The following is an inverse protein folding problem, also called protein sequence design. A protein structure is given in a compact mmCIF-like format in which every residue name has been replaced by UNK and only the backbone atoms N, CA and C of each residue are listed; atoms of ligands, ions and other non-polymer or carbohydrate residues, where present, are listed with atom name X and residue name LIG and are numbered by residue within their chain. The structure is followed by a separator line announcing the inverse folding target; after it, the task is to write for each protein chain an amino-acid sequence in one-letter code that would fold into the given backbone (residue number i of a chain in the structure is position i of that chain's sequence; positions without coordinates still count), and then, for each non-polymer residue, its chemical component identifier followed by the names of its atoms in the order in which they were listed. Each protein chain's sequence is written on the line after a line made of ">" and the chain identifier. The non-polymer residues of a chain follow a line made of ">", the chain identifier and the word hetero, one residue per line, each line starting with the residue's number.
data_IF_517128079952
#
_entry.id   IF_517128079952
#
_cell.length_a   1.000
_cell.length_b   1.000
_cell.length_c   1.000
_cell.angle_alpha   90.00
_cell.angle_beta   90.00
_cell.angle_gamma   90.00
#
_symmetry.space_group_name_H-M   'P 1'
#
loop_
_entity.id
_entity.type
_entity.pdbx_description
1 polymer ?
2 non-polymer ?
3 non-polymer ?
4 non-polymer ?
5 water ?
#
# COMPACT_ATOMS: atom_id res chain seq x y z
N UNK A 1 -23.00 -21.33 -1.28
CA UNK A 1 -24.26 -21.78 -0.72
C UNK A 1 -25.36 -20.73 -0.83
N UNK A 2 -25.41 -20.00 -1.95
CA UNK A 2 -26.48 -19.07 -2.31
C UNK A 2 -26.11 -18.44 -3.66
N UNK A 3 -27.06 -17.77 -4.31
CA UNK A 3 -26.85 -17.01 -5.55
C UNK A 3 -27.71 -15.75 -5.49
N UNK A 4 -27.11 -14.60 -5.92
CA UNK A 4 -27.51 -13.21 -5.66
C UNK A 4 -28.26 -12.62 -6.85
N UNK A 5 -29.07 -11.54 -6.63
CA UNK A 5 -29.71 -10.82 -7.74
C UNK A 5 -28.86 -10.71 -9.00
N UNK A 6 -27.65 -10.17 -8.85
CA UNK A 6 -26.80 -9.92 -10.00
C UNK A 6 -26.18 -11.19 -10.58
N UNK A 7 -26.30 -12.35 -9.92
CA UNK A 7 -26.01 -13.64 -10.52
C UNK A 7 -24.95 -14.45 -9.80
N UNK A 8 -23.92 -13.80 -9.26
CA UNK A 8 -22.72 -14.50 -8.80
C UNK A 8 -23.02 -15.31 -7.53
N UNK A 9 -22.11 -16.24 -7.23
CA UNK A 9 -22.32 -17.23 -6.18
C UNK A 9 -21.39 -16.95 -5.00
N UNK A 10 -21.88 -17.19 -3.79
CA UNK A 10 -21.18 -16.83 -2.56
C UNK A 10 -21.49 -17.83 -1.45
N UNK A 11 -20.84 -17.63 -0.31
CA UNK A 11 -21.04 -18.45 0.87
C UNK A 11 -22.08 -17.90 1.83
N UNK A 12 -22.47 -16.62 1.69
CA UNK A 12 -23.36 -15.97 2.65
C UNK A 12 -24.13 -14.89 1.91
N UNK A 13 -25.44 -14.79 2.17
CA UNK A 13 -26.28 -13.79 1.50
C UNK A 13 -25.82 -12.37 1.81
N UNK A 14 -25.20 -12.16 2.97
CA UNK A 14 -24.72 -10.83 3.29
C UNK A 14 -23.71 -10.36 2.25
N UNK A 15 -22.91 -11.29 1.71
CA UNK A 15 -21.89 -10.97 0.71
C UNK A 15 -22.49 -10.60 -0.64
N UNK A 16 -23.77 -10.89 -0.85
CA UNK A 16 -24.38 -10.65 -2.15
C UNK A 16 -24.46 -9.16 -2.46
N UNK A 17 -24.58 -8.31 -1.43
CA UNK A 17 -24.69 -6.87 -1.62
C UNK A 17 -23.37 -6.22 -2.01
N UNK A 18 -22.28 -6.98 -2.05
CA UNK A 18 -20.99 -6.39 -2.38
C UNK A 18 -20.75 -6.33 -3.88
N UNK A 19 -21.49 -7.07 -4.68
CA UNK A 19 -21.19 -7.11 -6.11
C UNK A 19 -21.53 -5.81 -6.83
N UNK A 20 -22.66 -5.13 -6.52
CA UNK A 20 -22.88 -3.82 -7.16
C UNK A 20 -21.87 -2.76 -6.71
N UNK A 21 -21.44 -2.84 -5.45
CA UNK A 21 -20.45 -1.91 -4.95
C UNK A 21 -19.13 -2.08 -5.68
N UNK A 22 -18.78 -3.33 -5.98
CA UNK A 22 -17.52 -3.59 -6.68
C UNK A 22 -17.57 -3.06 -8.11
N UNK A 23 -18.75 -3.11 -8.75
CA UNK A 23 -18.90 -2.46 -10.05
C UNK A 23 -18.78 -0.95 -9.95
N UNK A 24 -19.40 -0.37 -8.91
CA UNK A 24 -19.35 1.09 -8.77
C UNK A 24 -17.93 1.58 -8.58
N UNK A 25 -17.13 0.80 -7.84
CA UNK A 25 -15.74 1.16 -7.59
C UNK A 25 -14.94 1.11 -8.88
N UNK A 26 -15.04 -0.01 -9.61
CA UNK A 26 -14.24 -0.18 -10.83
C UNK A 26 -14.58 0.90 -11.86
N UNK A 27 -15.86 1.24 -12.00
CA UNK A 27 -16.27 2.26 -12.96
C UNK A 27 -15.88 3.66 -12.48
N UNK A 28 -16.43 4.08 -11.34
CA UNK A 28 -16.36 5.49 -10.95
C UNK A 28 -15.11 5.87 -10.17
N UNK A 29 -14.33 4.90 -9.70
CA UNK A 29 -13.12 5.18 -8.92
C UNK A 29 -11.85 4.71 -9.60
N UNK A 30 -11.82 3.48 -10.13
CA UNK A 30 -10.59 2.91 -10.63
C UNK A 30 -10.51 2.91 -12.16
N UNK A 31 -11.10 3.92 -12.80
CA UNK A 31 -11.02 4.14 -14.26
C UNK A 31 -11.09 2.81 -15.02
N UNK A 32 -12.11 2.03 -14.69
CA UNK A 32 -12.36 0.76 -15.34
C UNK A 32 -11.39 -0.35 -15.00
N UNK A 33 -11.00 -0.46 -13.73
CA UNK A 33 -10.15 -1.56 -13.30
C UNK A 33 -8.66 -1.33 -13.40
N UNK A 34 -8.21 -0.07 -13.43
CA UNK A 34 -6.80 0.27 -13.55
C UNK A 34 -6.09 0.08 -12.21
N UNK A 35 -4.77 -0.17 -12.30
CA UNK A 35 -3.84 -0.02 -11.18
C UNK A 35 -3.19 1.37 -11.22
N UNK A 36 -4.02 2.40 -11.11
CA UNK A 36 -3.58 3.78 -11.19
C UNK A 36 -3.53 4.46 -9.84
N UNK A 37 -3.56 5.79 -9.86
CA UNK A 37 -3.46 6.58 -8.63
C UNK A 37 -4.54 6.21 -7.62
N UNK A 38 -5.78 6.01 -8.08
CA UNK A 38 -6.87 5.83 -7.11
C UNK A 38 -6.81 4.45 -6.45
N UNK A 39 -6.36 3.44 -7.19
CA UNK A 39 -6.07 2.12 -6.61
C UNK A 39 -5.00 2.23 -5.53
N UNK A 40 -3.89 2.91 -5.85
CA UNK A 40 -2.80 3.11 -4.89
C UNK A 40 -3.28 3.90 -3.68
N UNK A 41 -4.00 4.98 -3.93
CA UNK A 41 -4.49 5.81 -2.84
C UNK A 41 -5.43 5.03 -1.94
N UNK A 42 -6.30 4.20 -2.52
CA UNK A 42 -7.24 3.41 -1.70
C UNK A 42 -6.50 2.52 -0.71
N UNK A 43 -5.38 1.92 -1.14
CA UNK A 43 -4.57 1.10 -0.25
C UNK A 43 -3.96 1.96 0.84
N UNK A 44 -3.36 3.09 0.47
CA UNK A 44 -2.81 4.02 1.45
C UNK A 44 -3.88 4.44 2.46
N UNK A 45 -5.07 4.79 1.97
CA UNK A 45 -6.16 5.16 2.86
C UNK A 45 -6.45 4.07 3.89
N UNK A 46 -6.48 2.80 3.44
CA UNK A 46 -6.80 1.71 4.36
C UNK A 46 -5.77 1.61 5.47
N UNK A 47 -4.49 1.78 5.12
CA UNK A 47 -3.46 1.79 6.17
C UNK A 47 -3.61 2.97 7.11
N UNK A 48 -3.70 4.19 6.58
CA UNK A 48 -3.86 5.33 7.46
C UNK A 48 -5.09 5.16 8.36
N UNK A 49 -6.19 4.67 7.79
CA UNK A 49 -7.36 4.39 8.61
C UNK A 49 -7.05 3.40 9.73
N UNK A 50 -6.48 2.24 9.37
CA UNK A 50 -6.37 1.15 10.34
C UNK A 50 -5.34 1.45 11.43
N UNK A 51 -4.26 2.17 11.10
CA UNK A 51 -3.22 2.42 12.09
C UNK A 51 -3.63 3.46 13.13
N UNK A 52 -4.80 4.09 12.99
CA UNK A 52 -5.35 4.85 14.09
C UNK A 52 -5.91 3.87 15.09
N UNK A 53 -5.02 3.20 15.82
CA UNK A 53 -5.39 2.10 16.71
C UNK A 53 -4.23 1.83 17.64
N UNK A 54 -4.54 1.50 18.89
CA UNK A 54 -3.53 0.95 19.80
C UNK A 54 -4.20 -0.11 20.67
N UNK A 55 -3.49 -1.23 20.88
CA UNK A 55 -4.02 -2.29 21.74
C UNK A 55 -4.28 -1.78 23.15
N UNK A 56 -3.62 -0.69 23.54
CA UNK A 56 -3.79 -0.12 24.87
C UNK A 56 -4.78 1.04 24.88
N UNK A 57 -5.57 1.18 23.82
CA UNK A 57 -6.52 2.27 23.71
C UNK A 57 -5.89 3.62 23.40
N UNK A 58 -6.77 4.61 23.21
CA UNK A 58 -6.41 6.02 23.14
C UNK A 58 -5.97 6.53 21.79
N UNK A 59 -5.88 5.67 20.77
CA UNK A 59 -5.36 6.09 19.47
C UNK A 59 -6.37 5.86 18.33
N UNK A 60 -7.62 5.59 18.65
CA UNK A 60 -8.66 5.43 17.64
C UNK A 60 -9.19 4.02 17.61
N UNK A 61 -10.25 3.85 16.82
CA UNK A 61 -10.98 2.60 16.71
C UNK A 61 -10.48 1.67 15.63
N UNK A 62 -9.38 2.05 14.97
CA UNK A 62 -8.71 1.13 14.05
C UNK A 62 -9.24 1.24 12.63
N UNK A 63 -9.50 0.07 12.06
CA UNK A 63 -10.00 -0.12 10.69
C UNK A 63 -11.52 0.03 10.69
N UNK A 64 -11.94 1.23 11.06
CA UNK A 64 -13.33 1.55 11.29
C UNK A 64 -13.82 2.58 10.29
N UNK A 65 -12.96 3.02 9.36
CA UNK A 65 -13.42 4.02 8.44
C UNK A 65 -13.50 5.40 9.05
N UNK A 66 -12.99 5.57 10.27
CA UNK A 66 -12.94 6.89 10.90
C UNK A 66 -12.31 7.93 9.99
N UNK A 67 -11.31 7.53 9.19
CA UNK A 67 -10.66 8.51 8.33
C UNK A 67 -11.59 8.98 7.23
N UNK A 68 -12.61 8.20 6.88
CA UNK A 68 -13.62 8.66 5.94
C UNK A 68 -14.72 9.43 6.67
N UNK A 69 -15.30 8.81 7.70
CA UNK A 69 -16.46 9.40 8.37
C UNK A 69 -16.12 10.72 9.05
N UNK A 70 -14.90 10.86 9.59
CA UNK A 70 -14.51 12.06 10.30
C UNK A 70 -13.33 12.74 9.61
N UNK A 71 -13.44 12.91 8.29
CA UNK A 71 -12.28 13.30 7.51
C UNK A 71 -11.92 14.76 7.77
N UNK A 72 -12.92 15.59 8.05
CA UNK A 72 -12.67 17.00 8.37
C UNK A 72 -11.70 17.13 9.52
N UNK A 73 -11.74 16.18 10.45
CA UNK A 73 -10.78 16.18 11.54
C UNK A 73 -9.45 15.55 11.13
N UNK A 74 -9.49 14.33 10.58
CA UNK A 74 -8.25 13.58 10.34
C UNK A 74 -7.44 14.14 9.18
N UNK A 75 -8.08 14.73 8.17
CA UNK A 75 -7.22 15.24 7.11
C UNK A 75 -6.64 16.62 7.44
N UNK A 76 -6.68 17.03 8.72
CA UNK A 76 -5.94 18.21 9.16
C UNK A 76 -4.61 17.85 9.79
N UNK A 77 -4.32 16.57 10.01
CA UNK A 77 -3.05 16.19 10.59
C UNK A 77 -1.97 16.25 9.53
N UNK A 78 -0.74 16.55 9.96
CA UNK A 78 0.39 16.62 9.04
C UNK A 78 0.63 15.29 8.36
N UNK A 79 0.76 14.22 9.16
CA UNK A 79 1.05 12.89 8.64
C UNK A 79 0.00 12.39 7.66
N UNK A 80 -1.18 13.00 7.58
CA UNK A 80 -2.18 12.62 6.59
C UNK A 80 -2.18 13.51 5.35
N UNK A 81 -1.06 14.16 5.03
CA UNK A 81 -1.10 15.07 3.90
C UNK A 81 -1.33 14.28 2.62
N UNK A 82 -2.22 14.79 1.77
CA UNK A 82 -2.58 14.07 0.56
C UNK A 82 -3.77 13.17 0.71
N UNK A 83 -4.16 12.83 1.94
CA UNK A 83 -5.32 11.98 2.16
C UNK A 83 -6.59 12.67 1.64
N UNK A 84 -6.70 13.99 1.86
CA UNK A 84 -7.90 14.72 1.44
C UNK A 84 -8.26 14.44 -0.01
N UNK A 85 -7.25 14.29 -0.86
CA UNK A 85 -7.52 13.97 -2.26
C UNK A 85 -8.25 12.64 -2.38
N UNK A 86 -7.78 11.62 -1.65
CA UNK A 86 -8.42 10.31 -1.72
C UNK A 86 -9.85 10.42 -1.24
N UNK A 87 -10.06 11.06 -0.09
CA UNK A 87 -11.39 11.21 0.52
C UNK A 87 -12.36 11.86 -0.45
N UNK A 88 -11.92 12.96 -1.08
CA UNK A 88 -12.75 13.68 -2.03
C UNK A 88 -13.20 12.77 -3.18
N UNK A 89 -12.31 11.90 -3.65
CA UNK A 89 -12.71 10.97 -4.71
C UNK A 89 -13.60 9.85 -4.18
N UNK A 90 -13.42 9.43 -2.93
CA UNK A 90 -14.15 8.27 -2.44
C UNK A 90 -15.53 8.66 -1.90
N UNK A 91 -15.66 9.85 -1.32
CA UNK A 91 -16.87 10.25 -0.63
C UNK A 91 -18.12 10.17 -1.51
N UNK A 92 -18.15 10.63 -2.77
CA UNK A 92 -19.40 10.52 -3.54
C UNK A 92 -19.80 9.08 -3.82
N UNK A 93 -18.81 8.21 -4.03
CA UNK A 93 -19.10 6.81 -4.34
C UNK A 93 -19.60 6.07 -3.11
N UNK A 94 -18.98 6.37 -1.95
CA UNK A 94 -19.45 5.88 -0.66
C UNK A 94 -20.95 6.11 -0.50
N UNK A 95 -21.40 7.32 -0.85
CA UNK A 95 -22.78 7.72 -0.60
C UNK A 95 -23.78 6.92 -1.44
N UNK A 96 -23.33 6.31 -2.52
CA UNK A 96 -24.18 5.44 -3.31
C UNK A 96 -24.29 4.03 -2.71
N UNK A 97 -23.93 3.86 -1.44
CA UNK A 97 -23.97 2.58 -0.77
C UNK A 97 -24.63 2.72 0.60
N UNK A 98 -24.94 1.58 1.20
CA UNK A 98 -25.42 1.54 2.57
C UNK A 98 -24.43 0.84 3.49
N UNK A 99 -23.18 0.76 3.07
CA UNK A 99 -22.10 0.24 3.88
C UNK A 99 -21.72 1.23 4.96
N UNK A 100 -21.18 0.70 6.05
CA UNK A 100 -20.43 1.54 6.96
C UNK A 100 -19.16 2.04 6.29
N UNK A 101 -18.57 3.08 6.90
CA UNK A 101 -17.35 3.68 6.37
C UNK A 101 -16.21 2.69 6.37
N UNK A 102 -16.10 1.86 7.41
CA UNK A 102 -15.01 0.89 7.45
C UNK A 102 -15.13 -0.17 6.37
N UNK A 103 -16.36 -0.66 6.14
CA UNK A 103 -16.57 -1.71 5.15
C UNK A 103 -16.32 -1.17 3.77
N UNK A 104 -16.58 0.12 3.56
CA UNK A 104 -16.32 0.70 2.24
C UNK A 104 -14.82 0.89 2.02
N UNK A 105 -14.15 1.61 2.93
CA UNK A 105 -12.71 1.88 2.77
C UNK A 105 -11.95 0.60 2.49
N UNK A 106 -12.23 -0.45 3.26
CA UNK A 106 -11.35 -1.61 3.15
C UNK A 106 -11.72 -2.48 1.97
N UNK A 107 -12.96 -2.38 1.47
CA UNK A 107 -13.30 -3.05 0.22
C UNK A 107 -12.69 -2.32 -0.97
N UNK A 108 -12.66 -0.99 -0.93
CA UNK A 108 -12.03 -0.25 -2.00
C UNK A 108 -10.56 -0.63 -2.13
N UNK A 109 -9.89 -0.82 -0.98
CA UNK A 109 -8.47 -1.18 -0.99
C UNK A 109 -8.27 -2.63 -1.46
N UNK A 110 -9.19 -3.53 -1.07
CA UNK A 110 -9.07 -4.90 -1.55
C UNK A 110 -9.25 -4.94 -3.07
N UNK A 111 -10.27 -4.24 -3.58
CA UNK A 111 -10.52 -4.19 -5.02
C UNK A 111 -9.37 -3.48 -5.76
N UNK A 112 -9.02 -2.27 -5.33
CA UNK A 112 -7.96 -1.52 -5.98
C UNK A 112 -6.64 -2.26 -6.07
N UNK A 113 -6.20 -2.84 -4.94
CA UNK A 113 -4.95 -3.59 -4.95
C UNK A 113 -4.99 -4.72 -5.97
N UNK A 114 -6.15 -5.37 -6.09
CA UNK A 114 -6.28 -6.48 -7.03
C UNK A 114 -6.22 -6.05 -8.46
N UNK A 115 -6.51 -4.79 -8.75
CA UNK A 115 -6.29 -4.32 -10.10
C UNK A 115 -4.81 -4.33 -10.48
N UNK A 116 -3.91 -4.56 -9.51
CA UNK A 116 -2.48 -4.56 -9.77
C UNK A 116 -2.00 -5.98 -9.99
N UNK A 117 -1.49 -6.32 -11.18
CA UNK A 117 -0.99 -7.68 -11.43
C UNK A 117 0.12 -8.06 -10.46
N UNK A 118 0.05 -9.28 -9.97
CA UNK A 118 1.03 -9.80 -9.05
C UNK A 118 0.60 -9.79 -7.61
N UNK A 119 -0.43 -9.00 -7.27
CA UNK A 119 -0.85 -8.89 -5.90
C UNK A 119 -1.64 -10.15 -5.51
N UNK A 120 -1.63 -10.51 -4.23
CA UNK A 120 -2.45 -11.64 -3.77
C UNK A 120 -3.93 -11.26 -3.71
N UNK A 121 -4.79 -12.24 -4.01
CA UNK A 121 -6.20 -12.03 -3.76
C UNK A 121 -6.37 -11.74 -2.27
N UNK A 122 -6.82 -10.54 -1.92
CA UNK A 122 -6.89 -10.16 -0.51
C UNK A 122 -8.17 -10.65 0.13
N UNK A 123 -8.09 -10.97 1.41
CA UNK A 123 -9.30 -11.32 2.16
C UNK A 123 -10.14 -10.08 2.40
N UNK A 124 -11.44 -10.29 2.56
CA UNK A 124 -12.35 -9.20 2.84
C UNK A 124 -13.44 -9.70 3.78
N UNK A 125 -13.49 -9.14 4.99
CA UNK A 125 -14.56 -9.35 5.94
C UNK A 125 -15.46 -8.12 5.93
N UNK A 126 -16.71 -8.29 6.34
CA UNK A 126 -17.55 -7.11 6.45
C UNK A 126 -18.57 -7.27 7.57
N UNK A 127 -19.26 -6.19 7.84
CA UNK A 127 -20.06 -6.03 9.02
C UNK A 127 -19.48 -5.12 10.06
N UNK A 128 -18.52 -4.28 9.71
CA UNK A 128 -17.97 -3.31 10.65
C UNK A 128 -19.08 -2.35 11.09
N UNK A 129 -19.18 -2.02 12.37
CA UNK A 129 -20.10 -0.97 12.79
C UNK A 129 -19.56 0.40 12.43
N UNK A 130 -20.39 1.44 12.47
CA UNK A 130 -19.92 2.79 12.20
C UNK A 130 -18.76 3.17 13.10
N UNK A 131 -17.79 3.95 12.59
CA UNK A 131 -16.77 4.52 13.46
C UNK A 131 -17.41 5.49 14.45
N UNK A 132 -16.82 5.54 15.64
CA UNK A 132 -17.39 6.39 16.68
C UNK A 132 -16.78 7.80 16.67
N UNK A 133 -15.45 7.89 16.71
CA UNK A 133 -14.79 9.19 16.73
C UNK A 133 -13.54 9.20 15.86
N UNK A 134 -13.08 10.38 15.46
CA UNK A 134 -11.83 10.45 14.70
C UNK A 134 -10.67 9.96 15.52
N UNK A 135 -9.69 9.35 14.85
CA UNK A 135 -8.43 9.05 15.48
C UNK A 135 -7.75 10.34 15.92
N UNK A 136 -6.92 10.29 16.96
CA UNK A 136 -6.15 11.47 17.35
C UNK A 136 -4.98 11.69 16.41
N UNK A 137 -4.35 12.85 16.55
CA UNK A 137 -3.18 13.12 15.74
C UNK A 137 -2.01 12.24 16.18
N UNK A 138 -1.07 12.02 15.26
CA UNK A 138 0.18 11.36 15.59
C UNK A 138 0.18 9.84 15.57
N UNK A 139 -0.88 9.20 15.06
CA UNK A 139 -0.93 7.75 14.95
C UNK A 139 -0.28 7.21 13.68
N UNK A 140 -0.01 8.09 12.71
CA UNK A 140 0.41 7.70 11.38
C UNK A 140 1.92 7.98 11.26
N UNK A 141 2.76 6.96 11.01
CA UNK A 141 4.21 7.20 10.91
C UNK A 141 4.56 8.09 9.72
N UNK A 142 5.66 8.84 9.87
CA UNK A 142 6.14 9.78 8.89
C UNK A 142 7.53 9.37 8.41
N UNK A 143 7.86 9.64 7.15
CA UNK A 143 9.13 9.13 6.59
C UNK A 143 10.38 9.70 7.24
N UNK A 144 10.28 10.71 8.09
CA UNK A 144 11.45 11.18 8.83
C UNK A 144 11.60 10.50 10.18
N UNK A 145 10.56 9.80 10.64
CA UNK A 145 10.63 9.06 11.90
C UNK A 145 11.77 8.05 11.84
N UNK A 146 12.35 7.77 13.00
CA UNK A 146 13.38 6.74 13.11
C UNK A 146 12.76 5.36 12.94
N UNK A 147 13.60 4.41 12.49
CA UNK A 147 13.20 3.00 12.42
C UNK A 147 12.59 2.58 13.75
N UNK A 148 13.30 2.87 14.84
CA UNK A 148 12.84 2.56 16.19
C UNK A 148 11.42 3.08 16.44
N UNK A 149 11.21 4.38 16.20
CA UNK A 149 9.89 4.95 16.43
C UNK A 149 8.83 4.27 15.58
N UNK A 150 9.16 3.95 14.32
CA UNK A 150 8.15 3.38 13.41
C UNK A 150 7.77 1.97 13.85
N UNK A 151 8.77 1.15 14.17
CA UNK A 151 8.48 -0.20 14.66
C UNK A 151 7.74 -0.15 15.99
N UNK A 152 8.03 0.85 16.81
CA UNK A 152 7.31 0.98 18.08
C UNK A 152 5.83 1.29 17.84
N UNK A 153 5.56 2.25 16.94
CA UNK A 153 4.18 2.57 16.58
C UNK A 153 3.44 1.33 16.10
N UNK A 154 4.07 0.50 15.26
CA UNK A 154 3.41 -0.67 14.72
C UNK A 154 3.15 -1.71 15.80
N UNK A 155 4.11 -1.90 16.71
CA UNK A 155 3.93 -2.78 17.86
C UNK A 155 2.65 -2.45 18.62
N UNK A 156 2.48 -1.18 19.00
CA UNK A 156 1.24 -0.73 19.66
C UNK A 156 0.00 -1.21 18.93
N UNK A 157 0.01 -1.17 17.59
CA UNK A 157 -1.12 -1.67 16.83
C UNK A 157 -1.13 -3.19 16.80
N UNK A 158 -0.05 -3.83 17.18
CA UNK A 158 0.03 -5.26 17.24
C UNK A 158 0.86 -5.97 16.18
N UNK A 159 1.83 -5.29 15.54
CA UNK A 159 2.64 -5.87 14.47
C UNK A 159 4.12 -5.96 14.83
N UNK A 160 4.73 -7.09 14.50
CA UNK A 160 6.14 -7.35 14.75
C UNK A 160 6.95 -6.74 13.61
N UNK A 161 8.29 -6.72 13.77
CA UNK A 161 9.18 -6.05 12.82
C UNK A 161 8.99 -6.57 11.41
N UNK A 162 9.07 -7.88 11.23
CA UNK A 162 8.95 -8.50 9.91
C UNK A 162 7.66 -8.08 9.21
N UNK A 163 6.54 -8.08 9.93
CA UNK A 163 5.26 -7.69 9.31
C UNK A 163 5.31 -6.26 8.79
N UNK A 164 6.07 -5.38 9.43
CA UNK A 164 6.20 -4.02 8.93
C UNK A 164 6.84 -4.00 7.55
N UNK A 165 7.85 -4.86 7.35
CA UNK A 165 8.55 -4.90 6.08
C UNK A 165 7.64 -5.47 4.99
N UNK A 166 6.86 -6.50 5.32
CA UNK A 166 5.97 -7.10 4.32
C UNK A 166 4.84 -6.13 3.94
N UNK A 167 4.31 -5.43 4.93
CA UNK A 167 3.34 -4.38 4.64
C UNK A 167 3.88 -3.35 3.67
N UNK A 168 5.20 -3.09 3.69
CA UNK A 168 5.76 -2.11 2.76
C UNK A 168 5.88 -2.61 1.32
N UNK A 169 5.49 -3.86 1.01
CA UNK A 169 5.35 -4.25 -0.40
C UNK A 169 4.31 -3.39 -1.10
N UNK A 170 3.41 -2.76 -0.33
CA UNK A 170 2.55 -1.68 -0.83
C UNK A 170 3.32 -0.62 -1.63
N UNK A 171 4.55 -0.31 -1.24
CA UNK A 171 5.27 0.73 -1.97
C UNK A 171 5.67 0.31 -3.38
N UNK A 172 5.50 -0.97 -3.72
CA UNK A 172 5.63 -1.44 -5.09
C UNK A 172 4.54 -0.89 -6.00
N UNK A 173 3.43 -0.40 -5.45
CA UNK A 173 2.39 0.19 -6.27
C UNK A 173 2.07 1.56 -5.69
N UNK A 174 3.05 2.46 -5.67
CA UNK A 174 2.95 3.64 -4.82
C UNK A 174 3.74 4.81 -5.38
N UNK A 175 3.32 6.01 -4.98
CA UNK A 175 3.97 7.22 -5.44
C UNK A 175 3.80 8.29 -4.36
N UNK A 176 4.61 9.34 -4.46
CA UNK A 176 4.55 10.47 -3.54
C UNK A 176 4.17 11.75 -4.28
N UNK A 177 3.28 12.53 -3.67
CA UNK A 177 2.89 13.83 -4.19
C UNK A 177 2.98 14.99 -3.21
N UNK A 178 3.25 14.73 -1.92
CA UNK A 178 3.39 15.82 -0.97
C UNK A 178 4.84 16.10 -0.62
N UNK A 179 5.78 15.22 -0.99
CA UNK A 179 7.18 15.50 -0.71
C UNK A 179 7.74 16.50 -1.73
N UNK A 180 7.58 16.19 -3.01
CA UNK A 180 8.03 17.01 -4.13
C UNK A 180 6.78 17.65 -4.71
N UNK A 181 6.42 18.82 -4.17
CA UNK A 181 5.15 19.44 -4.55
C UNK A 181 5.10 19.75 -6.05
N UNK A 182 6.26 20.04 -6.66
CA UNK A 182 6.32 20.26 -8.10
C UNK A 182 6.40 18.98 -8.91
N UNK A 183 6.52 17.81 -8.26
CA UNK A 183 6.61 16.52 -8.95
C UNK A 183 5.61 15.55 -8.32
N UNK A 184 4.31 15.76 -8.55
CA UNK A 184 3.32 14.84 -7.98
C UNK A 184 3.35 13.48 -8.65
N UNK A 185 2.95 12.46 -7.88
CA UNK A 185 2.79 11.09 -8.35
C UNK A 185 4.12 10.50 -8.83
N UNK A 186 5.20 10.83 -8.12
CA UNK A 186 6.51 10.18 -8.31
C UNK A 186 6.61 8.79 -7.67
N UNK A 187 6.69 7.71 -8.46
CA UNK A 187 6.65 6.35 -7.89
C UNK A 187 7.88 6.00 -7.07
N UNK A 188 7.70 4.99 -6.22
CA UNK A 188 8.76 4.45 -5.41
C UNK A 188 9.45 3.24 -6.06
N UNK A 189 8.91 2.69 -7.15
CA UNK A 189 9.65 1.77 -8.00
C UNK A 189 9.26 1.99 -9.47
N UNK A 190 9.92 1.21 -10.35
CA UNK A 190 9.89 1.38 -11.80
C UNK A 190 8.57 0.97 -12.39
N UNK A 191 7.79 0.19 -11.66
CA UNK A 191 6.62 -0.51 -12.17
C UNK A 191 5.45 -0.30 -11.22
N UNK A 192 5.00 0.95 -11.06
CA UNK A 192 3.93 1.21 -10.08
C UNK A 192 2.60 0.60 -10.50
N UNK A 193 2.46 0.16 -11.74
CA UNK A 193 1.26 -0.55 -12.15
C UNK A 193 1.32 -2.05 -11.85
N UNK A 194 2.44 -2.55 -11.33
CA UNK A 194 2.64 -3.97 -11.06
C UNK A 194 3.00 -4.17 -9.59
N UNK A 195 2.34 -5.13 -8.94
CA UNK A 195 2.65 -5.49 -7.54
C UNK A 195 3.70 -6.61 -7.57
N UNK A 196 4.92 -6.21 -7.88
CA UNK A 196 6.06 -7.11 -7.95
C UNK A 196 7.00 -6.76 -6.82
N UNK A 197 8.19 -7.35 -6.86
CA UNK A 197 9.20 -7.11 -5.83
C UNK A 197 10.29 -6.16 -6.28
N UNK A 198 10.22 -5.64 -7.52
CA UNK A 198 11.02 -4.52 -7.99
C UNK A 198 11.37 -3.53 -6.89
N UNK A 199 10.35 -3.06 -6.15
CA UNK A 199 10.53 -2.11 -5.04
C UNK A 199 11.67 -2.50 -4.12
N UNK A 200 11.69 -3.76 -3.67
CA UNK A 200 12.71 -4.17 -2.72
C UNK A 200 14.09 -4.07 -3.32
N UNK A 201 14.21 -4.34 -4.62
CA UNK A 201 15.50 -4.34 -5.30
C UNK A 201 15.97 -2.92 -5.60
N UNK A 202 15.05 -2.06 -6.04
CA UNK A 202 15.45 -0.72 -6.43
C UNK A 202 15.76 0.17 -5.24
N UNK A 203 15.31 -0.22 -4.02
CA UNK A 203 15.65 0.54 -2.84
C UNK A 203 17.04 0.23 -2.30
N UNK A 204 17.69 -0.85 -2.76
CA UNK A 204 19.06 -1.14 -2.36
C UNK A 204 20.07 -0.80 -3.44
N UNK A 205 19.64 -0.22 -4.56
CA UNK A 205 20.56 0.36 -5.52
C UNK A 205 21.18 1.63 -4.92
N UNK A 206 22.44 1.90 -5.26
CA UNK A 206 23.12 3.07 -4.70
C UNK A 206 22.38 4.36 -5.09
N UNK A 207 22.07 5.18 -4.09
CA UNK A 207 21.36 6.41 -4.34
C UNK A 207 22.34 7.46 -4.85
N UNK A 208 22.07 8.00 -6.04
CA UNK A 208 22.96 8.98 -6.65
C UNK A 208 22.29 10.28 -7.10
N UNK A 209 20.96 10.33 -7.14
CA UNK A 209 20.19 11.41 -7.73
C UNK A 209 19.14 11.95 -6.76
N UNK A 210 18.45 13.01 -7.19
CA UNK A 210 17.22 13.53 -6.61
C UNK A 210 16.29 13.90 -7.75
N UNK A 211 15.01 13.55 -7.66
CA UNK A 211 14.09 13.82 -8.76
C UNK A 211 13.45 15.20 -8.68
N UNK A 212 12.78 15.57 -9.76
CA UNK A 212 12.09 16.85 -9.81
C UNK A 212 13.07 18.00 -9.88
N UNK A 213 12.88 19.00 -8.99
CA UNK A 213 13.73 20.19 -8.99
C UNK A 213 15.14 19.85 -8.51
N UNK A 214 15.41 18.55 -8.33
CA UNK A 214 16.72 18.08 -7.92
C UNK A 214 17.15 18.52 -6.55
N UNK A 215 16.24 19.13 -5.76
CA UNK A 215 16.56 19.54 -4.41
C UNK A 215 16.19 18.48 -3.37
N UNK A 216 16.74 18.65 -2.18
CA UNK A 216 16.51 17.73 -1.06
C UNK A 216 15.24 18.17 -0.34
N UNK A 217 14.13 17.54 -0.71
CA UNK A 217 12.87 17.75 0.00
C UNK A 217 12.80 16.74 1.15
N UNK A 218 12.07 17.12 2.21
CA UNK A 218 12.42 16.69 3.57
C UNK A 218 12.39 15.18 3.76
N UNK A 219 11.32 14.51 3.32
CA UNK A 219 11.25 13.10 3.65
C UNK A 219 12.01 12.15 2.73
N UNK A 220 12.69 12.65 1.70
CA UNK A 220 13.30 11.80 0.69
C UNK A 220 14.82 11.75 0.86
N UNK A 221 15.42 10.67 0.35
CA UNK A 221 16.87 10.54 0.23
C UNK A 221 17.19 10.29 -1.23
N UNK A 222 18.47 10.12 -1.55
CA UNK A 222 18.90 10.00 -2.93
C UNK A 222 18.38 8.72 -3.57
N UNK A 223 17.94 8.84 -4.83
CA UNK A 223 17.31 7.82 -5.65
C UNK A 223 18.29 7.28 -6.68
N UNK A 224 18.16 6.01 -7.08
CA UNK A 224 19.04 5.47 -8.13
C UNK A 224 18.63 5.84 -9.54
N UNK A 225 17.40 6.27 -9.75
CA UNK A 225 16.80 6.35 -11.07
C UNK A 225 16.03 7.66 -11.22
N UNK A 226 16.14 8.29 -12.39
CA UNK A 226 15.43 9.54 -12.61
C UNK A 226 13.94 9.28 -12.71
N UNK A 227 13.15 10.12 -12.04
CA UNK A 227 11.73 9.93 -11.97
C UNK A 227 11.26 9.05 -10.82
N UNK A 228 12.19 8.49 -10.06
CA UNK A 228 11.87 7.61 -8.94
C UNK A 228 12.22 8.30 -7.64
N UNK A 229 11.31 8.23 -6.69
CA UNK A 229 11.52 8.76 -5.35
C UNK A 229 11.85 7.65 -4.37
N UNK A 230 12.79 7.92 -3.50
CA UNK A 230 13.17 7.00 -2.45
C UNK A 230 12.94 7.67 -1.10
N UNK A 231 12.13 7.06 -0.25
CA UNK A 231 11.81 7.63 1.05
C UNK A 231 12.96 7.40 2.02
N UNK A 232 13.14 8.37 2.92
CA UNK A 232 14.19 8.27 3.93
C UNK A 232 13.96 7.07 4.82
N UNK A 233 12.69 6.75 5.13
CA UNK A 233 12.39 5.64 6.02
C UNK A 233 12.50 4.30 5.30
N UNK A 234 12.15 4.24 4.01
CA UNK A 234 12.33 3.01 3.25
C UNK A 234 13.81 2.64 3.16
N UNK A 235 14.66 3.64 2.85
CA UNK A 235 16.10 3.41 2.81
C UNK A 235 16.65 3.06 4.20
N UNK A 236 16.10 3.68 5.25
CA UNK A 236 16.48 3.31 6.61
C UNK A 236 16.19 1.85 6.89
N UNK A 237 14.97 1.40 6.56
CA UNK A 237 14.64 -0.02 6.75
C UNK A 237 15.55 -0.90 5.90
N UNK A 238 15.80 -0.51 4.65
CA UNK A 238 16.60 -1.34 3.77
C UNK A 238 18.03 -1.51 4.28
N UNK A 239 18.55 -0.53 5.03
CA UNK A 239 19.94 -0.57 5.48
C UNK A 239 20.11 -0.95 6.95
N UNK A 240 19.05 -0.84 7.76
CA UNK A 240 19.20 -1.00 9.19
C UNK A 240 19.54 -2.44 9.54
N UNK A 241 20.43 -2.66 10.52
CA UNK A 241 20.75 -4.05 10.92
C UNK A 241 19.53 -4.88 11.22
N UNK A 242 18.51 -4.28 11.83
CA UNK A 242 17.37 -5.08 12.28
C UNK A 242 16.54 -5.61 11.13
N UNK A 243 16.62 -4.99 9.94
CA UNK A 243 15.64 -5.23 8.90
C UNK A 243 16.23 -5.45 7.52
N UNK A 244 17.53 -5.27 7.33
CA UNK A 244 18.09 -5.29 5.97
C UNK A 244 17.99 -6.67 5.33
N UNK A 245 18.07 -7.75 6.14
CA UNK A 245 17.98 -9.09 5.58
C UNK A 245 16.56 -9.49 5.27
N UNK A 246 15.60 -9.03 6.09
CA UNK A 246 14.19 -9.15 5.74
C UNK A 246 13.90 -8.38 4.45
N UNK A 247 14.52 -7.23 4.29
CA UNK A 247 14.28 -6.41 3.12
C UNK A 247 14.60 -7.14 1.84
N UNK A 248 15.70 -7.94 1.84
CA UNK A 248 16.13 -8.60 0.61
C UNK A 248 15.36 -9.90 0.33
N UNK A 249 14.85 -10.56 1.37
CA UNK A 249 14.07 -11.80 1.26
C UNK A 249 13.09 -11.85 0.09
N UNK A 250 12.24 -10.84 -0.16
CA UNK A 250 11.23 -11.00 -1.22
C UNK A 250 11.75 -10.91 -2.63
N UNK A 251 12.99 -10.48 -2.86
CA UNK A 251 13.39 -10.09 -4.22
C UNK A 251 13.26 -11.26 -5.19
N UNK A 252 12.50 -11.04 -6.28
CA UNK A 252 12.17 -12.05 -7.30
C UNK A 252 11.54 -13.32 -6.71
N UNK A 253 10.98 -13.23 -5.52
CA UNK A 253 10.29 -14.36 -4.88
C UNK A 253 8.83 -13.97 -4.71
N UNK A 254 8.07 -14.02 -5.81
CA UNK A 254 6.73 -13.42 -5.82
C UNK A 254 5.80 -14.17 -4.88
N UNK A 255 5.94 -15.50 -4.81
CA UNK A 255 5.05 -16.25 -3.92
C UNK A 255 5.34 -15.93 -2.46
N UNK A 256 6.61 -15.70 -2.12
CA UNK A 256 6.93 -15.31 -0.74
C UNK A 256 6.15 -14.06 -0.32
N UNK A 257 6.20 -13.02 -1.15
CA UNK A 257 5.57 -11.77 -0.74
C UNK A 257 4.06 -11.85 -0.81
N UNK A 258 3.52 -12.68 -1.71
CA UNK A 258 2.08 -12.82 -1.83
C UNK A 258 1.47 -13.33 -0.52
N UNK A 259 2.07 -14.38 0.07
CA UNK A 259 1.54 -14.91 1.31
C UNK A 259 1.76 -13.98 2.49
N UNK A 260 2.96 -13.37 2.58
CA UNK A 260 3.27 -12.50 3.70
C UNK A 260 2.39 -11.26 3.68
N UNK A 261 2.17 -10.69 2.48
CA UNK A 261 1.35 -9.49 2.34
C UNK A 261 -0.12 -9.82 2.57
N UNK A 262 -0.57 -10.95 1.99
CA UNK A 262 -1.94 -11.40 2.27
C UNK A 262 -2.21 -11.50 3.76
N UNK A 263 -1.25 -12.05 4.51
CA UNK A 263 -1.54 -12.32 5.92
C UNK A 263 -1.46 -11.05 6.76
N UNK A 264 -0.48 -10.17 6.49
CA UNK A 264 -0.38 -8.95 7.28
C UNK A 264 -1.56 -8.04 6.99
N UNK A 265 -2.01 -8.01 5.73
CA UNK A 265 -3.15 -7.19 5.35
C UNK A 265 -4.44 -7.75 5.95
N UNK A 266 -4.55 -9.08 6.06
CA UNK A 266 -5.74 -9.67 6.65
C UNK A 266 -5.93 -9.14 8.07
N UNK A 267 -4.84 -9.09 8.83
CA UNK A 267 -4.87 -8.53 10.19
C UNK A 267 -5.09 -7.02 10.19
N UNK A 268 -4.45 -6.32 9.26
CA UNK A 268 -4.49 -4.86 9.31
C UNK A 268 -5.91 -4.35 9.12
N UNK A 269 -6.62 -4.91 8.16
CA UNK A 269 -7.93 -4.41 7.79
C UNK A 269 -9.03 -4.80 8.74
N UNK A 270 -8.71 -5.41 9.89
CA UNK A 270 -9.73 -5.73 10.88
C UNK A 270 -9.36 -5.18 12.25
N UNK A 271 -8.30 -4.35 12.33
CA UNK A 271 -7.87 -3.86 13.63
C UNK A 271 -9.01 -3.17 14.36
N UNK A 272 -9.20 -3.54 15.63
CA UNK A 272 -10.27 -2.97 16.42
C UNK A 272 -11.64 -3.52 16.13
N UNK A 273 -11.76 -4.47 15.21
CA UNK A 273 -13.04 -5.00 14.79
C UNK A 273 -13.25 -6.38 15.40
N UNK A 274 -14.52 -6.77 15.48
CA UNK A 274 -14.93 -8.08 15.97
C UNK A 274 -16.27 -8.43 15.35
N UNK A 275 -16.51 -9.72 15.15
CA UNK A 275 -17.85 -10.17 14.76
C UNK A 275 -18.22 -9.98 13.31
N UNK A 276 -17.27 -10.13 12.40
CA UNK A 276 -17.49 -9.85 10.98
C UNK A 276 -17.79 -11.12 10.21
N UNK A 277 -18.37 -10.96 9.02
CA UNK A 277 -18.61 -12.06 8.08
C UNK A 277 -17.53 -12.11 7.01
N UNK A 278 -17.04 -13.32 6.74
CA UNK A 278 -16.07 -13.54 5.67
C UNK A 278 -16.74 -13.44 4.31
N UNK A 279 -16.14 -12.67 3.39
CA UNK A 279 -16.70 -12.53 2.05
C UNK A 279 -15.60 -12.53 0.98
N UNK A 280 -14.49 -13.24 1.23
CA UNK A 280 -13.35 -13.12 0.34
C UNK A 280 -13.63 -13.61 -1.07
N UNK A 281 -14.70 -14.40 -1.27
CA UNK A 281 -14.99 -14.92 -2.61
C UNK A 281 -15.57 -13.86 -3.55
N UNK A 282 -16.04 -12.73 -3.03
CA UNK A 282 -16.47 -11.64 -3.92
C UNK A 282 -15.26 -10.95 -4.54
N UNK A 283 -14.09 -11.12 -3.95
CA UNK A 283 -12.89 -10.39 -4.36
C UNK A 283 -12.33 -10.99 -5.64
N UNK A 284 -12.14 -10.20 -6.70
CA UNK A 284 -11.61 -10.77 -7.94
C UNK A 284 -10.20 -11.29 -7.74
N UNK A 285 -9.84 -12.31 -8.52
CA UNK A 285 -8.49 -12.86 -8.48
C UNK A 285 -7.61 -12.03 -9.40
N UNK A 286 -6.58 -11.37 -8.87
CA UNK A 286 -5.77 -10.48 -9.71
C UNK A 286 -4.97 -11.25 -10.74
N UNK A 287 -4.69 -10.58 -11.86
CA UNK A 287 -3.84 -11.16 -12.89
C UNK A 287 -2.45 -11.39 -12.34
N UNK A 288 -1.73 -12.32 -12.97
CA UNK A 288 -0.36 -12.65 -12.60
C UNK A 288 0.61 -11.71 -13.31
N UNK A 289 1.85 -11.74 -12.86
CA UNK A 289 2.90 -10.95 -13.50
C UNK A 289 3.24 -11.54 -14.86
N UNK A 290 3.46 -10.71 -15.89
CA UNK A 290 3.79 -11.26 -17.22
C UNK A 290 5.16 -11.94 -17.27
N UNK A 291 6.03 -11.71 -16.29
CA UNK A 291 7.31 -12.36 -16.23
C UNK A 291 8.03 -11.95 -14.97
N UNK A 292 9.11 -12.67 -14.62
CA UNK A 292 9.88 -12.30 -13.41
C UNK A 292 10.48 -10.91 -13.55
N UNK A 293 11.00 -10.40 -12.43
CA UNK A 293 11.54 -9.04 -12.45
C UNK A 293 12.94 -9.05 -13.06
N UNK A 294 13.28 -7.93 -13.69
CA UNK A 294 14.61 -7.67 -14.23
C UNK A 294 15.12 -6.35 -13.66
N UNK A 295 16.45 -6.24 -13.58
CA UNK A 295 17.12 -4.98 -13.27
C UNK A 295 16.59 -3.95 -14.25
N UNK A 296 16.42 -2.69 -13.82
CA UNK A 296 16.09 -1.64 -14.77
C UNK A 296 17.23 -1.48 -15.78
N UNK A 297 16.87 -0.98 -16.97
CA UNK A 297 17.83 -0.80 -18.05
C UNK A 297 19.07 -0.06 -17.55
N UNK A 298 20.24 -0.63 -17.83
CA UNK A 298 21.49 -0.01 -17.42
C UNK A 298 21.94 -0.26 -16.01
N UNK A 299 21.36 -1.24 -15.32
CA UNK A 299 21.76 -1.58 -13.96
C UNK A 299 22.08 -3.06 -13.88
N UNK A 300 22.91 -3.42 -12.88
CA UNK A 300 23.25 -4.80 -12.59
C UNK A 300 23.48 -4.93 -11.08
N UNK A 301 23.93 -6.12 -10.65
CA UNK A 301 24.29 -6.31 -9.25
C UNK A 301 25.41 -5.37 -8.83
N UNK A 302 26.22 -4.93 -9.79
CA UNK A 302 27.27 -3.95 -9.57
C UNK A 302 26.78 -2.74 -8.79
N UNK A 303 25.49 -2.43 -8.89
CA UNK A 303 24.96 -1.16 -8.42
C UNK A 303 24.31 -1.24 -7.03
N UNK A 304 24.37 -2.40 -6.34
CA UNK A 304 23.64 -2.66 -5.09
C UNK A 304 24.53 -2.40 -3.88
N UNK A 305 23.92 -1.99 -2.76
CA UNK A 305 24.57 -1.98 -1.45
C UNK A 305 23.97 -3.13 -0.63
N UNK A 306 24.72 -4.19 -0.39
CA UNK A 306 24.20 -5.31 0.39
C UNK A 306 24.49 -5.06 1.87
N UNK A 307 23.47 -4.61 2.61
CA UNK A 307 23.54 -4.66 4.07
C UNK A 307 23.22 -6.04 4.60
N UNK A 308 22.85 -6.96 3.70
CA UNK A 308 22.73 -8.36 4.02
C UNK A 308 23.76 -9.10 3.17
N UNK A 309 24.96 -9.21 3.71
CA UNK A 309 25.95 -10.09 3.12
C UNK A 309 25.79 -11.53 3.62
N UNK A 310 24.77 -11.78 4.44
CA UNK A 310 24.48 -13.13 4.90
C UNK A 310 23.74 -13.95 3.86
N UNK A 311 23.18 -13.33 2.82
CA UNK A 311 22.44 -14.09 1.82
C UNK A 311 22.82 -13.64 0.40
N UNK A 312 23.27 -14.57 -0.45
CA UNK A 312 23.45 -14.24 -1.88
C UNK A 312 22.16 -13.76 -2.52
N UNK A 313 22.13 -12.51 -2.95
CA UNK A 313 20.98 -12.00 -3.70
C UNK A 313 20.83 -12.82 -4.98
N UNK A 314 19.59 -13.08 -5.42
CA UNK A 314 19.40 -13.93 -6.60
C UNK A 314 19.80 -13.23 -7.88
N UNK A 315 20.42 -14.00 -8.77
CA UNK A 315 20.72 -13.56 -10.13
C UNK A 315 19.45 -13.08 -10.80
N UNK A 316 19.61 -12.19 -11.79
CA UNK A 316 18.48 -11.84 -12.66
C UNK A 316 18.96 -11.02 -13.84
N UNK A 317 18.16 -11.08 -14.92
CA UNK A 317 18.48 -10.45 -16.19
C UNK A 317 18.44 -8.94 -16.06
N UNK A 318 19.01 -8.25 -17.04
CA UNK A 318 19.10 -6.80 -16.99
C UNK A 318 18.91 -6.22 -18.40
N UNK A 319 17.67 -5.83 -18.69
CA UNK A 319 17.31 -5.08 -19.89
C UNK A 319 18.40 -4.04 -20.20
N UNK A 320 18.75 -3.90 -21.48
CA UNK A 320 19.88 -3.06 -21.87
C UNK A 320 19.42 -1.99 -22.87
N UNK A 321 19.14 -0.81 -22.35
CA UNK A 321 19.34 0.43 -23.08
C UNK A 321 20.17 1.29 -22.17
N UNK A 322 20.04 2.61 -22.25
CA UNK A 322 20.58 3.47 -21.20
C UNK A 322 19.65 3.54 -19.99
N UNK A 323 20.21 4.02 -18.88
CA UNK A 323 19.46 4.17 -17.63
C UNK A 323 18.20 5.01 -17.88
N UNK A 324 17.01 4.53 -17.46
CA UNK A 324 15.77 5.19 -17.90
C UNK A 324 15.34 6.33 -16.99
N UNK A 325 14.28 7.01 -17.40
CA UNK A 325 13.53 7.91 -16.54
C UNK A 325 12.10 7.41 -16.43
N UNK A 326 11.57 7.44 -15.22
CA UNK A 326 10.24 6.91 -14.93
C UNK A 326 9.26 8.08 -14.91
N UNK A 327 8.18 8.03 -15.68
CA UNK A 327 7.21 9.12 -15.64
C UNK A 327 6.35 9.01 -14.40
N UNK A 328 5.66 10.08 -14.04
CA UNK A 328 4.77 10.02 -12.88
C UNK A 328 3.58 9.11 -13.18
N UNK A 329 3.00 8.56 -12.12
CA UNK A 329 1.76 7.81 -12.24
C UNK A 329 0.75 8.74 -12.91
N UNK A 330 -0.03 8.27 -13.88
CA UNK A 330 -0.92 9.16 -14.64
C UNK A 330 -2.04 9.74 -13.80
N UNK A 331 -2.65 10.79 -14.34
CA UNK A 331 -3.84 11.39 -13.73
C UNK A 331 -5.02 11.35 -14.72
#
# INVERSE_FOLDING_TARGET
>A
AVTCPTGQTTANEACCVLFPVIDLLQEELFDGGECGEEAHAALRLAFHDAIGFSKNGGKGGGADGSILAFHQTETTYAANSGIEDIITAQLPIFQKTNLTAGDFVHLAAAIGTGNCPGSPQLAYSFGRPPPVAPAPDGTVPEPTDSVTDILARFSEAGFVTAEVIWLLASHSIAAASKIDTSAPRTPFDSTPALFDTQFYLETILNGTLLPGDGGAHTGEVLSPIAGEMRLQSDFAFAQDPRTACLWQEPINDQAFIQGKFFAAMKKLQVLGQTGLTDCSDVIPVPASLPGPITFPAGFSEADVISACTATPLPSLATIAGPKPTIPPVPL
#
